data_IF_689497848620
#
_entry.id   IF_689497848620
#
_cell.length_a   1.000
_cell.length_b   1.000
_cell.length_c   1.000
_cell.angle_alpha   90.00
_cell.angle_beta   90.00
_cell.angle_gamma   90.00
#
_symmetry.space_group_name_H-M   'P 1'
#
loop_
_entity.id
_entity.type
_entity.pdbx_description
1 polymer ?
#
# COMPACT_ATOMS: atom_id res chain seq x y z
N UNK A 1 -23.75 13.98 -9.86
CA UNK A 1 -23.11 12.74 -9.96
C UNK A 1 -22.03 12.05 -9.39
N UNK A 2 -21.82 11.15 -8.38
CA UNK A 2 -21.25 10.45 -7.62
C UNK A 2 -20.37 10.20 -8.79
N UNK A 3 -19.13 10.21 -7.48
CA UNK A 3 -17.91 9.85 -7.99
C UNK A 3 -17.70 8.47 -7.79
N UNK A 4 -16.86 7.52 -8.83
CA UNK A 4 -16.22 6.35 -7.90
C UNK A 4 -15.05 6.14 -6.99
N UNK A 5 -15.26 5.39 -6.02
CA UNK A 5 -14.08 5.67 -5.26
C UNK A 5 -13.29 4.26 -5.49
N UNK A 6 -12.05 4.48 -6.14
CA UNK A 6 -11.19 3.37 -6.59
C UNK A 6 -10.20 2.56 -5.47
N UNK A 7 -10.17 1.98 -5.05
CA UNK A 7 -9.99 0.72 -4.00
C UNK A 7 -8.71 0.23 -4.50
N UNK A 8 -7.74 0.25 -4.14
CA UNK A 8 -6.58 -0.82 -4.69
C UNK A 8 -6.19 -1.47 -3.32
N UNK A 9 -6.81 -2.99 -2.95
CA UNK A 9 -5.75 -4.21 -2.17
C UNK A 9 -4.85 -5.32 -2.56
N UNK A 10 -4.23 -4.81 -1.74
CA UNK A 10 -2.94 -5.82 -1.84
C UNK A 10 -2.46 -6.45 -0.40
N UNK A 11 -2.25 -7.84 -0.54
CA UNK A 11 -1.26 -8.43 0.51
C UNK A 11 0.08 -7.99 0.34
N UNK A 12 0.93 -8.40 1.09
CA UNK A 12 2.05 -8.43 1.26
C UNK A 12 2.75 -9.19 2.29
N UNK A 13 3.88 -9.47 2.62
CA UNK A 13 4.44 -10.39 3.05
C UNK A 13 6.42 -10.39 2.86
N UNK A 14 6.72 -9.62 4.09
CA UNK A 14 8.19 -9.41 4.14
C UNK A 14 8.96 -9.10 2.65
N UNK A 15 8.22 -7.62 2.39
CA UNK A 15 8.47 -6.75 1.52
C UNK A 15 9.31 -5.85 1.86
N UNK A 16 9.95 -5.52 3.15
CA UNK A 16 10.59 -4.26 3.24
C UNK A 16 11.14 -3.62 2.20
N UNK A 17 11.86 -3.94 1.76
CA UNK A 17 12.87 -3.54 0.52
C UNK A 17 11.93 -2.99 -0.69
N UNK A 18 10.61 -3.46 -1.03
CA UNK A 18 9.97 -3.07 -2.34
C UNK A 18 8.92 -2.48 -2.28
N UNK A 19 8.20 -2.47 -0.55
CA UNK A 19 6.98 -1.81 -0.68
C UNK A 19 6.82 -0.43 -1.12
N UNK A 20 7.89 0.45 -0.53
CA UNK A 20 8.23 1.79 -0.58
C UNK A 20 7.82 1.99 -1.64
N UNK A 21 8.45 1.44 -2.80
CA UNK A 21 8.42 1.84 -4.17
C UNK A 21 7.07 1.30 -5.09
N UNK A 22 6.48 0.32 -4.16
CA UNK A 22 5.15 0.08 -4.07
C UNK A 22 4.16 0.82 -4.30
N UNK A 23 4.35 1.72 -2.91
CA UNK A 23 3.28 2.48 -2.78
C UNK A 23 3.38 3.81 -3.12
N UNK A 24 4.75 4.03 -3.69
CA UNK A 24 4.85 5.52 -4.45
C UNK A 24 4.14 5.33 -5.52
N UNK A 25 4.53 4.36 -6.39
CA UNK A 25 3.74 4.19 -7.89
C UNK A 25 2.23 3.94 -7.73
N UNK A 26 1.77 3.66 -6.81
CA UNK A 26 0.18 3.67 -6.61
C UNK A 26 -0.52 4.76 -6.18
N UNK A 27 -0.06 5.17 -5.46
CA UNK A 27 -0.50 6.18 -4.26
C UNK A 27 0.06 7.79 -5.28
N UNK A 28 0.50 7.38 -6.37
CA UNK A 28 0.68 8.64 -7.79
C UNK A 28 -0.24 8.71 -8.74
N UNK A 29 -1.42 7.27 -8.85
CA UNK A 29 -1.74 7.43 -9.79
C UNK A 29 -3.30 7.84 -9.56
N UNK A 30 -3.56 8.95 -10.36
CA UNK A 30 -4.49 9.72 -10.17
C UNK A 30 -6.01 9.21 -9.73
N UNK A 31 -6.09 7.96 -10.17
CA UNK A 31 -7.78 7.01 -10.12
C UNK A 31 -7.57 6.65 -8.51
N UNK A 32 -6.35 6.38 -7.82
CA UNK A 32 -6.28 5.55 -6.53
C UNK A 32 -6.99 6.32 -5.75
N UNK A 33 -7.79 6.13 -5.28
CA UNK A 33 -8.67 7.04 -4.22
C UNK A 33 -8.27 6.74 -2.50
N UNK A 34 -7.90 4.92 -2.28
CA UNK A 34 -7.54 4.46 -1.67
C UNK A 34 -6.65 3.22 -1.49
N UNK A 35 -5.47 2.99 -1.01
CA UNK A 35 -4.92 1.68 -0.75
C UNK A 35 -4.81 1.23 0.23
N UNK A 36 -5.59 -0.20 0.49
CA UNK A 36 -5.44 -0.71 1.84
C UNK A 36 -4.35 -2.00 1.76
N UNK A 37 -3.14 -1.98 2.47
CA UNK A 37 -2.39 -3.02 2.83
C UNK A 37 -2.69 -4.60 3.64
N UNK A 38 -2.87 -5.37 3.48
CA UNK A 38 -3.06 -6.85 4.06
C UNK A 38 -1.41 -7.47 4.40
N UNK A 39 -1.04 -7.37 5.53
CA UNK A 39 0.21 -7.69 6.33
C UNK A 39 -0.24 -9.38 6.59
N UNK A 40 0.37 -9.87 5.88
CA UNK A 40 0.30 -11.53 6.21
C UNK A 40 1.33 -11.92 7.42
N UNK A 41 1.67 -11.13 8.29
CA UNK A 41 2.30 -11.74 9.68
C UNK A 41 3.96 -11.18 8.69
N UNK A 42 4.59 -10.39 8.42
CA UNK A 42 5.79 -10.06 8.33
C UNK A 42 6.73 -10.17 9.10
N UNK A 43 7.59 -10.86 9.15
CA UNK A 43 8.75 -10.60 10.36
C UNK A 43 10.01 -9.70 10.21
N UNK A 44 9.97 -9.02 9.15
CA UNK A 44 10.80 -8.08 8.43
C UNK A 44 10.14 -6.40 9.00
N UNK A 45 10.94 -5.65 8.32
CA UNK A 45 10.87 -4.14 8.72
C UNK A 45 8.98 -3.64 7.98
N UNK A 46 8.63 -4.31 7.15
CA UNK A 46 7.85 -4.12 5.81
C UNK A 46 6.85 -3.53 6.87
N UNK A 47 5.93 -3.78 7.70
CA UNK A 47 5.33 -2.87 8.67
C UNK A 47 5.64 -1.77 9.07
N UNK A 48 7.03 -1.31 9.61
CA UNK A 48 7.34 -0.56 9.76
C UNK A 48 7.26 0.77 8.66
N UNK A 49 7.94 0.28 7.72
CA UNK A 49 7.96 1.17 6.62
C UNK A 49 6.63 1.32 6.02
N UNK A 50 5.35 0.64 6.11
CA UNK A 50 3.91 1.10 5.76
C UNK A 50 3.93 1.92 7.01
N UNK A 51 3.93 1.65 8.20
CA UNK A 51 3.28 2.93 8.97
C UNK A 51 3.93 4.27 8.71
N UNK A 52 5.13 4.06 7.85
CA UNK A 52 6.21 5.07 8.19
C UNK A 52 4.99 6.36 6.59
N UNK A 53 4.75 5.80 6.04
CA UNK A 53 3.66 6.53 5.37
C UNK A 53 2.81 7.17 5.53
N UNK A 54 2.05 6.83 6.65
CA UNK A 54 0.83 7.24 7.15
C UNK A 54 0.90 8.38 8.28
#
# INVERSE_FOLDING_TARGET
MAREQVWVVAACFNEAEVISAFMERVLALPEVNHLLLIDDGSSDATVAVIRAWQ
#
